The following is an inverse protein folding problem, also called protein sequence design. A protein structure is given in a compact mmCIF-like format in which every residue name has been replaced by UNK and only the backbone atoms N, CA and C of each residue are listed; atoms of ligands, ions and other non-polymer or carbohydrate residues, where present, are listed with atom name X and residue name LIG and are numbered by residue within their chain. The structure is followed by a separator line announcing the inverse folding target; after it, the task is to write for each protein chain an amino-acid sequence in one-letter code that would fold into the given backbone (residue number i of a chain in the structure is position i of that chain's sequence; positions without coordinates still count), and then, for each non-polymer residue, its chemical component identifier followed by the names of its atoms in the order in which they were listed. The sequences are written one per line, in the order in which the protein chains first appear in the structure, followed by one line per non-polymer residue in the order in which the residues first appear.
data_IF_297959461778
#
_entry.id   IF_297959461778
#
_cell.length_a   1.000
_cell.length_b   1.000
_cell.length_c   1.000
_cell.angle_alpha   90.00
_cell.angle_beta   90.00
_cell.angle_gamma   90.00
#
_symmetry.space_group_name_H-M   'P 1'
#
loop_
_entity.id
_entity.type
_entity.pdbx_description
1 polymer ?
#
# COMPACT_ATOMS: atom_id res chain seq x y z
N UNK A 1 -14.29 9.75 3.50
CA UNK A 1 -14.85 8.73 2.30
C UNK A 1 -15.97 8.13 3.70
N UNK A 2 -17.12 8.35 2.88
CA UNK A 2 -18.27 7.34 4.04
C UNK A 2 -18.37 5.86 3.11
N UNK A 3 -18.41 4.91 3.56
CA UNK A 3 -18.87 3.77 3.36
C UNK A 3 -20.03 3.63 3.13
N UNK A 4 -20.72 3.08 2.09
CA UNK A 4 -21.91 2.93 1.80
C UNK A 4 -22.47 1.17 1.51
N UNK A 5 -23.94 0.98 2.27
CA UNK A 5 -24.64 0.58 2.08
C UNK A 5 -23.87 -1.10 1.20
N UNK A 6 -23.92 -1.06 -0.18
CA UNK A 6 -23.48 -2.00 -1.63
C UNK A 6 -21.58 -2.21 -0.49
N UNK A 7 -20.83 -1.60 -0.06
CA UNK A 7 -19.57 -1.84 0.86
C UNK A 7 -19.98 -2.74 1.70
N UNK A 8 -21.07 -2.82 2.51
CA UNK A 8 -21.06 -3.58 3.51
C UNK A 8 -21.67 -4.86 3.34
N UNK A 9 -22.46 -5.07 2.12
CA UNK A 9 -23.18 -6.13 1.71
C UNK A 9 -21.87 -6.97 0.65
N UNK A 10 -21.19 -6.18 0.49
CA UNK A 10 -19.87 -6.80 -0.15
C UNK A 10 -19.01 -7.41 0.82
N UNK A 11 -18.64 -7.16 1.76
CA UNK A 11 -17.95 -7.22 2.88
C UNK A 11 -18.90 -8.51 3.76
N UNK A 12 -19.99 -8.43 4.20
CA UNK A 12 -20.79 -9.54 4.42
C UNK A 12 -20.83 -11.30 3.59
N UNK A 13 -20.54 -10.71 2.23
CA UNK A 13 -20.81 -11.63 1.09
C UNK A 13 -19.46 -12.42 1.24
N UNK A 14 -18.11 -11.34 0.65
CA UNK A 14 -16.90 -11.94 0.55
C UNK A 14 -15.66 -11.51 1.68
N UNK A 15 -16.31 -11.26 2.73
CA UNK A 15 -15.32 -10.90 3.90
C UNK A 15 -14.16 -9.82 3.24
N UNK A 16 -14.20 -8.83 2.69
CA UNK A 16 -13.38 -7.85 2.15
C UNK A 16 -14.63 -7.12 1.17
N UNK A 17 -14.14 -5.21 1.33
CA UNK A 17 -14.55 -4.42 0.27
C UNK A 17 -13.19 -4.33 -0.77
N UNK A 18 -13.41 -3.71 -2.00
CA UNK A 18 -12.20 -3.35 -2.71
C UNK A 18 -13.13 -1.58 -2.77
N UNK A 19 -12.48 -0.51 -2.41
CA UNK A 19 -12.80 0.71 -3.11
C UNK A 19 -11.69 0.81 -4.51
N UNK A 20 -12.53 0.98 -5.44
CA UNK A 20 -11.73 1.53 -6.43
C UNK A 20 -11.35 3.02 -6.47
N UNK A 21 -10.10 3.54 -7.01
CA UNK A 21 -10.05 5.11 -6.74
C UNK A 21 -9.59 5.58 -5.66
N UNK A 22 -9.49 4.89 -4.45
CA UNK A 22 -9.61 5.24 -2.89
C UNK A 22 -8.85 6.63 -2.70
N UNK A 23 -7.83 6.33 -3.53
CA UNK A 23 -6.64 7.89 -3.80
C UNK A 23 -6.61 8.19 -4.96
N UNK A 24 -6.40 9.01 -5.25
CA UNK A 24 -6.32 9.35 -6.95
C UNK A 24 -5.02 9.39 -7.45
N UNK A 25 -5.17 9.19 -9.23
CA UNK A 25 -4.02 8.80 -9.19
C UNK A 25 -2.97 9.67 -9.73
N UNK A 26 -2.75 10.74 -9.44
CA UNK A 26 -1.41 11.76 -8.98
C UNK A 26 -0.99 11.19 -7.45
N UNK A 27 -1.71 11.10 -6.45
CA UNK A 27 -1.45 10.22 -5.02
C UNK A 27 -1.02 9.29 -5.38
N UNK A 28 -1.10 8.19 -6.05
CA UNK A 28 -0.66 6.75 -5.95
C UNK A 28 0.47 7.43 -7.13
N UNK A 29 0.93 7.99 -8.14
CA UNK A 29 1.94 7.80 -8.56
C UNK A 29 2.91 8.98 -8.08
N UNK A 30 2.66 9.48 -7.14
CA UNK A 30 3.81 10.31 -6.34
C UNK A 30 4.58 9.15 -5.35
N UNK A 31 3.48 8.40 -4.21
CA UNK A 31 3.68 7.03 -4.23
C UNK A 31 4.39 6.29 -4.23
N UNK A 32 4.25 5.75 -5.58
CA UNK A 32 4.97 5.22 -6.67
C UNK A 32 6.59 5.63 -6.88
N UNK A 33 6.70 6.97 -7.25
CA UNK A 33 7.86 7.49 -7.54
C UNK A 33 8.91 8.06 -6.50
N UNK A 34 8.43 7.99 -5.08
CA UNK A 34 9.14 7.99 -3.80
C UNK A 34 9.76 6.32 -3.44
N UNK A 35 8.60 5.76 -3.99
CA UNK A 35 9.04 3.94 -4.00
C UNK A 35 10.36 3.75 -4.61
N UNK A 36 10.15 4.20 -5.67
CA UNK A 36 11.49 3.64 -6.52
C UNK A 36 12.96 4.53 -6.06
N UNK A 37 12.74 6.46 -5.94
CA UNK A 37 13.74 6.50 -5.93
C UNK A 37 14.37 6.64 -4.74
N UNK A 38 13.41 6.70 -3.41
CA UNK A 38 14.05 6.57 -2.20
C UNK A 38 14.11 5.66 -1.58
N UNK A 39 15.87 5.66 -1.26
CA UNK A 39 17.23 4.37 -0.68
C UNK A 39 16.04 4.02 1.09
N UNK A 40 15.79 4.87 1.60
CA UNK A 40 14.83 4.54 3.00
C UNK A 40 14.09 2.50 2.27
N UNK A 41 13.02 2.41 0.96
CA UNK A 41 12.74 1.48 1.17
C UNK A 41 13.83 0.09 0.21
N UNK A 42 14.75 0.67 -0.11
CA UNK A 42 15.57 -0.30 -1.18
C UNK A 42 16.66 -0.51 0.25
N UNK A 43 16.48 0.10 1.26
CA UNK A 43 17.66 0.16 2.64
C UNK A 43 16.89 -1.26 3.50
N UNK A 44 16.07 -0.87 3.55
CA UNK A 44 14.63 -2.06 4.56
C UNK A 44 14.25 -3.16 3.49
N UNK A 45 14.42 -3.09 2.15
CA UNK A 45 14.03 -4.84 1.09
C UNK A 45 15.05 -5.31 1.11
N UNK A 46 14.87 -6.71 1.42
CA UNK A 46 15.86 -7.98 0.94
C UNK A 46 14.73 -8.71 0.21
N UNK A 47 15.55 -9.12 -0.77
CA UNK A 47 15.57 -10.40 -2.20
C UNK A 47 14.39 -11.59 -1.54
N UNK A 48 13.80 -12.14 -1.60
CA UNK A 48 13.52 -13.38 -1.87
C UNK A 48 13.25 -14.27 -3.40
N UNK A 49 14.57 -15.27 -3.42
CA UNK A 49 14.61 -15.61 -4.66
C UNK A 49 13.30 -16.90 -4.60
N UNK A 50 12.50 -17.44 -5.67
CA UNK A 50 11.68 -18.42 -5.66
C UNK A 50 12.57 -19.85 -6.02
N UNK A 51 12.06 -21.27 -6.20
CA UNK A 51 12.26 -21.62 -6.95
C UNK A 51 13.02 -22.01 -8.36
N UNK A 52 12.50 -20.64 -9.36
CA UNK A 52 12.74 -20.97 -10.50
C UNK A 52 13.95 -19.70 -10.73
N UNK A 53 14.61 -19.26 -9.64
CA UNK A 53 15.45 -17.81 -9.64
C UNK A 53 14.90 -16.95 -9.52
N UNK A 54 13.60 -16.15 -9.76
CA UNK A 54 13.09 -14.54 -10.12
C UNK A 54 13.13 -14.37 -7.86
N UNK A 55 13.80 -13.06 -8.20
CA UNK A 55 13.43 -11.83 -7.28
C UNK A 55 12.17 -12.00 -6.77
N UNK A 56 11.78 -11.50 -5.91
CA UNK A 56 10.71 -10.89 -5.29
C UNK A 56 11.41 -9.61 -4.08
N UNK A 57 11.66 -8.24 -4.46
CA UNK A 57 11.92 -7.23 -3.11
C UNK A 57 11.08 -7.07 -2.40
N UNK A 58 10.90 -7.48 -1.18
CA UNK A 58 9.99 -7.54 0.00
C UNK A 58 10.86 -6.32 0.90
N UNK A 59 9.98 -5.17 1.09
CA UNK A 59 10.18 -4.60 2.55
C UNK A 59 9.25 -3.87 3.04
N UNK A 60 9.43 -4.21 5.02
CA UNK A 60 8.35 -4.43 5.96
C UNK A 60 8.49 -3.36 6.83
N UNK A 61 7.10 -2.54 6.69
CA UNK A 61 7.56 -1.32 7.58
C UNK A 61 6.23 -1.38 8.18
N UNK A 62 7.15 -1.70 9.82
CA UNK A 62 6.60 -1.95 11.41
C UNK A 62 6.39 -0.60 12.08
N UNK A 63 6.76 0.35 11.90
CA UNK A 63 6.82 1.71 12.74
C UNK A 63 6.07 3.11 11.45
N UNK A 64 5.42 4.04 11.85
CA UNK A 64 5.08 4.89 11.46
C UNK A 64 5.99 6.40 11.86
N UNK A 65 6.64 6.20 11.00
CA UNK A 65 7.50 7.76 10.82
C UNK A 65 6.65 8.93 9.88
N UNK A 66 7.51 9.74 9.58
CA UNK A 66 7.38 10.99 8.60
C UNK A 66 7.25 10.68 7.42
N UNK A 67 7.32 9.91 6.73
CA UNK A 67 7.31 9.24 5.58
C UNK A 67 6.10 9.60 4.80
N UNK A 68 6.11 9.36 3.46
CA UNK A 68 4.67 9.39 2.94
C UNK A 68 4.34 7.42 3.22
N UNK A 69 4.96 6.92 3.36
CA UNK A 69 4.35 5.89 3.46
C UNK A 69 3.32 5.73 4.56
N UNK A 70 3.42 6.55 5.79
CA UNK A 70 3.50 6.53 7.32
C UNK A 70 2.22 7.27 6.87
N UNK A 71 2.27 8.19 6.21
CA UNK A 71 0.88 9.40 6.50
C UNK A 71 -0.14 8.54 5.31
N UNK A 72 0.23 7.90 4.40
CA UNK A 72 -0.69 7.23 3.74
C UNK A 72 -1.40 6.42 4.41
N UNK A 73 -1.01 5.44 5.22
CA UNK A 73 -1.35 5.09 6.39
C UNK A 73 -2.17 5.09 7.66
N UNK A 74 -1.26 6.34 7.83
CA UNK A 74 -2.52 7.26 8.78
C UNK A 74 -3.70 8.55 8.45
N UNK A 75 -3.39 8.18 7.06
CA UNK A 75 -4.55 9.15 6.42
C UNK A 75 -6.12 8.60 7.18
N UNK A 76 -6.81 9.77 7.14
CA UNK A 76 -8.03 9.91 7.82
C UNK A 76 -9.41 9.40 6.58
N UNK A 77 -8.74 8.65 5.86
CA UNK A 77 -9.63 7.60 4.84
C UNK A 77 -9.72 6.58 5.07
N UNK A 78 -8.53 6.23 5.32
CA UNK A 78 -8.68 4.75 6.12
C UNK A 78 -9.33 4.58 6.81
#
# INVERSE_FOLDING_TARGET
MAFTTEHLDTYHRDGYVVVRNFFSRPEVDLLHKIALEDDTMSKNSFDRVDASGLKTKLALWYSLDESLYSKFARSERI
#
